data_IF_738476145606
#
_entry.id   IF_738476145606
#
_cell.length_a   1.000
_cell.length_b   1.000
_cell.length_c   1.000
_cell.angle_alpha   90.00
_cell.angle_beta   90.00
_cell.angle_gamma   90.00
#
_symmetry.space_group_name_H-M   'P 1'
#
loop_
_entity.id
_entity.type
_entity.pdbx_description
1 polymer ?
#
# COMPACT_ATOMS: atom_id res chain seq x y z
N UNK A 1 -31.73 57.15 -42.17
CA UNK A 1 -30.82 56.68 -41.20
C UNK A 1 -30.04 56.23 -42.23
N UNK A 2 -28.52 57.07 -41.84
CA UNK A 2 -27.13 57.26 -42.72
C UNK A 2 -26.56 55.77 -42.71
N UNK A 3 -25.46 55.46 -43.75
CA UNK A 3 -24.80 54.51 -44.31
C UNK A 3 -23.70 54.23 -42.64
N UNK A 4 -23.92 55.66 -42.19
CA UNK A 4 -22.74 55.23 -40.82
C UNK A 4 -23.10 54.93 -39.88
N UNK A 5 -24.38 55.12 -39.65
CA UNK A 5 -25.33 54.40 -38.53
C UNK A 5 -25.43 53.05 -38.28
N UNK A 6 -25.43 52.53 -39.82
CA UNK A 6 -25.55 51.18 -39.88
C UNK A 6 -24.00 50.52 -39.30
N UNK A 7 -23.13 50.87 -39.79
CA UNK A 7 -21.70 50.41 -40.09
C UNK A 7 -21.56 51.02 -38.34
N UNK A 8 -21.77 51.68 -37.08
CA UNK A 8 -21.45 51.72 -35.61
C UNK A 8 -22.34 50.63 -35.49
N UNK A 9 -23.49 50.39 -35.50
CA UNK A 9 -24.55 49.15 -35.02
C UNK A 9 -23.64 48.19 -35.58
N UNK A 10 -23.14 47.49 -36.56
CA UNK A 10 -22.36 46.38 -36.94
C UNK A 10 -21.36 46.17 -36.49
N UNK A 11 -20.22 47.34 -35.83
CA UNK A 11 -19.02 47.71 -35.36
C UNK A 11 -19.17 46.73 -33.99
N UNK A 12 -20.73 47.60 -33.09
CA UNK A 12 -20.52 47.42 -31.98
C UNK A 12 -21.65 45.63 -31.65
N UNK A 13 -22.21 45.83 -32.71
CA UNK A 13 -22.66 44.02 -33.02
C UNK A 13 -21.13 43.13 -32.70
N UNK A 14 -20.61 43.60 -33.68
CA UNK A 14 -19.36 42.58 -33.80
C UNK A 14 -18.30 42.51 -32.45
N UNK A 15 -18.48 43.76 -32.09
CA UNK A 15 -17.52 43.80 -30.54
C UNK A 15 -18.58 43.10 -29.23
N UNK A 16 -19.68 43.06 -29.50
CA UNK A 16 -20.53 41.93 -28.57
C UNK A 16 -20.13 40.48 -28.96
N UNK A 17 -20.11 40.02 -29.93
CA UNK A 17 -20.24 38.91 -30.40
C UNK A 17 -18.39 37.94 -30.27
N UNK A 18 -17.54 39.09 -30.33
CA UNK A 18 -16.14 38.87 -30.08
C UNK A 18 -16.09 38.68 -28.49
N UNK A 19 -16.69 39.50 -27.73
CA UNK A 19 -16.82 39.67 -26.42
C UNK A 19 -17.03 38.05 -25.71
N UNK A 20 -18.23 38.30 -26.10
CA UNK A 20 -19.16 36.75 -26.01
C UNK A 20 -18.29 35.96 -26.37
N UNK A 21 -17.72 35.23 -27.32
CA UNK A 21 -16.63 34.49 -27.77
C UNK A 21 -15.24 34.55 -26.65
N UNK A 22 -15.01 35.32 -26.88
CA UNK A 22 -13.69 34.94 -25.88
C UNK A 22 -14.08 34.95 -24.38
N UNK A 23 -15.77 35.05 -23.97
CA UNK A 23 -15.92 34.69 -22.71
C UNK A 23 -15.81 33.11 -22.61
N UNK A 24 -16.45 32.46 -23.84
CA UNK A 24 -16.99 31.18 -23.87
C UNK A 24 -15.74 30.65 -24.20
N UNK A 25 -14.53 30.79 -24.76
CA UNK A 25 -13.44 30.16 -24.53
C UNK A 25 -12.51 29.83 -23.50
N UNK A 26 -12.39 31.42 -22.43
CA UNK A 26 -11.94 31.56 -21.57
C UNK A 26 -12.84 30.44 -20.30
N UNK A 27 -13.75 30.38 -20.19
CA UNK A 27 -14.90 29.39 -19.36
C UNK A 27 -14.84 27.90 -19.79
N UNK A 28 -14.22 27.45 -21.01
CA UNK A 28 -14.23 26.49 -21.74
C UNK A 28 -12.35 26.34 -21.07
N UNK A 29 -11.42 26.64 -21.15
CA UNK A 29 -10.15 26.69 -20.83
C UNK A 29 -9.79 26.02 -19.34
N UNK A 30 -11.10 27.14 -18.69
CA UNK A 30 -10.77 27.34 -17.32
C UNK A 30 -11.79 26.06 -16.46
N UNK A 31 -12.53 25.30 -17.42
CA UNK A 31 -13.26 24.23 -16.91
C UNK A 31 -12.39 22.98 -16.98
N UNK A 32 -11.12 23.11 -18.46
CA UNK A 32 -10.28 22.12 -18.75
C UNK A 32 -9.25 21.72 -17.93
N UNK A 33 -8.67 23.16 -17.70
CA UNK A 33 -7.89 23.54 -16.36
C UNK A 33 -7.97 22.55 -14.71
N UNK A 34 -9.74 23.12 -14.48
CA UNK A 34 -10.36 22.53 -13.30
C UNK A 34 -10.18 21.43 -13.35
N UNK A 35 -10.78 20.50 -14.19
CA UNK A 35 -10.75 18.98 -14.58
C UNK A 35 -10.00 18.56 -14.25
N UNK A 36 -8.36 19.16 -14.79
CA UNK A 36 -6.89 18.74 -14.33
C UNK A 36 -6.64 18.18 -12.99
N UNK A 37 -7.04 19.45 -12.04
CA UNK A 37 -6.90 19.99 -11.14
C UNK A 37 -7.57 18.94 -10.23
N UNK A 38 -8.32 18.59 -10.20
CA UNK A 38 -9.41 17.95 -9.69
C UNK A 38 -8.96 16.19 -9.93
N UNK A 39 -8.47 16.13 -10.77
CA UNK A 39 -8.27 14.48 -11.11
C UNK A 39 -6.30 14.55 -9.92
N UNK A 40 -5.96 15.52 -9.97
CA UNK A 40 -4.79 15.78 -8.92
C UNK A 40 -5.02 15.91 -7.62
N UNK A 41 -6.33 16.57 -7.07
CA UNK A 41 -6.48 16.55 -5.79
C UNK A 41 -7.48 14.94 -5.53
N UNK A 42 -7.58 14.34 -6.24
CA UNK A 42 -8.36 12.75 -6.16
C UNK A 42 -7.35 12.31 -5.74
N UNK A 43 -5.88 11.87 -6.24
CA UNK A 43 -5.23 11.56 -6.35
C UNK A 43 -4.08 12.20 -4.76
N UNK A 44 -3.89 13.14 -4.72
CA UNK A 44 -3.48 13.27 -3.07
C UNK A 44 -4.71 12.66 -2.11
N UNK A 45 -5.88 13.00 -2.01
CA UNK A 45 -7.15 12.20 -1.41
C UNK A 45 -6.73 11.22 -1.23
N UNK A 46 -6.32 10.27 -1.86
CA UNK A 46 -6.07 9.02 -2.19
C UNK A 46 -5.01 8.56 -0.74
N UNK A 47 -3.84 9.46 -1.23
CA UNK A 47 -2.56 9.56 -0.67
C UNK A 47 -2.42 9.92 0.67
N UNK A 48 -3.50 11.11 0.90
CA UNK A 48 -3.58 11.76 2.37
C UNK A 48 -4.67 10.47 3.27
N UNK A 49 -5.75 9.45 2.76
CA UNK A 49 -6.46 8.69 3.41
C UNK A 49 -5.60 7.25 3.75
N UNK A 50 -4.59 7.00 2.84
CA UNK A 50 -3.55 6.18 2.93
C UNK A 50 -2.56 6.27 4.43
N UNK A 51 -2.37 7.70 4.31
CA UNK A 51 -1.30 7.99 5.18
C UNK A 51 -1.72 7.60 6.98
N UNK A 52 -3.20 8.48 6.88
CA UNK A 52 -3.74 8.43 8.24
C UNK A 52 -3.96 7.03 8.42
N UNK A 53 -4.41 5.84 7.36
CA UNK A 53 -4.64 4.44 7.67
C UNK A 53 -3.17 3.90 8.11
N UNK A 54 -1.93 4.65 7.63
CA UNK A 54 -0.85 3.94 8.03
C UNK A 54 -0.71 4.70 9.54
N UNK A 55 -0.95 5.91 9.78
CA UNK A 55 -0.71 6.10 11.28
C UNK A 55 -1.75 5.34 12.42
N UNK A 56 -2.86 5.13 11.74
CA UNK A 56 -4.08 4.21 12.40
C UNK A 56 -3.22 2.97 13.12
N UNK A 57 -2.58 2.22 12.08
CA UNK A 57 -1.67 1.11 12.51
C UNK A 57 -0.42 1.44 13.13
N UNK A 58 0.05 2.64 13.67
CA UNK A 58 0.93 2.57 14.15
C UNK A 58 2.71 2.93 13.02
N UNK A 59 1.93 2.56 11.94
CA UNK A 59 2.77 2.66 11.17
C UNK A 59 3.93 3.93 10.34
N UNK A 60 3.41 4.69 10.64
CA UNK A 60 3.62 6.33 10.45
C UNK A 60 2.90 7.29 10.92
N UNK A 61 3.70 8.47 10.97
CA UNK A 61 3.18 9.69 11.64
C UNK A 61 1.70 10.49 11.14
N UNK A 62 1.14 11.17 11.47
CA UNK A 62 -0.02 12.52 10.66
C UNK A 62 0.38 12.63 9.68
N UNK A 63 0.05 12.77 8.52
CA UNK A 63 0.10 13.70 7.46
C UNK A 63 0.19 14.73 7.90
N UNK A 64 1.78 15.82 7.39
CA UNK A 64 1.38 17.10 7.62
C UNK A 64 0.59 17.66 6.21
N UNK A 65 -0.26 18.41 6.34
CA UNK A 65 -1.11 18.95 5.41
C UNK A 65 -0.68 20.54 5.08
N UNK A 66 0.01 21.10 5.75
CA UNK A 66 0.14 22.63 5.79
C UNK A 66 0.64 23.21 4.70
N UNK A 67 1.11 23.23 3.70
CA UNK A 67 1.89 23.39 2.79
C UNK A 67 0.95 23.08 1.20
N UNK A 68 0.00 21.79 1.61
CA UNK A 68 -1.21 22.35 1.63
C UNK A 68 -2.37 23.37 1.33
N UNK A 69 -2.21 23.89 2.68
CA UNK A 69 -3.62 24.72 2.47
C UNK A 69 -2.67 25.64 2.62
N UNK A 70 -1.27 26.28 2.94
CA UNK A 70 -0.50 27.03 1.61
C UNK A 70 -0.73 27.26 0.25
N UNK A 71 -0.97 26.15 -0.33
CA UNK A 71 -1.20 26.34 -1.80
C UNK A 71 -2.56 26.57 -2.24
N UNK A 72 -3.69 26.37 -1.17
CA UNK A 72 -5.37 26.33 -1.64
C UNK A 72 -4.92 28.02 -1.02
N UNK A 73 -4.64 28.81 -0.35
CA UNK A 73 -4.91 29.68 0.17
C UNK A 73 -4.04 30.96 -0.56
N UNK A 74 -2.92 30.55 -1.49
CA UNK A 74 -2.27 30.95 -2.71
C UNK A 74 -2.81 31.06 -4.06
N UNK A 75 -3.55 30.18 -3.95
CA UNK A 75 -4.65 30.09 -5.28
C UNK A 75 -5.64 30.71 -5.36
N UNK A 76 -6.75 30.84 -4.08
CA UNK A 76 -7.84 31.63 -3.94
C UNK A 76 -7.41 32.95 -4.10
N UNK A 77 -6.34 33.68 -3.39
CA UNK A 77 -5.52 34.92 -3.56
C UNK A 77 -5.91 35.35 -4.94
N UNK A 78 -5.27 34.70 -6.18
CA UNK A 78 -5.11 34.81 -7.34
C UNK A 78 -6.44 34.66 -7.84
N UNK A 79 -7.21 33.95 -7.62
CA UNK A 79 -8.49 34.05 -7.92
C UNK A 79 -9.73 34.98 -7.81
N UNK A 80 -9.49 35.98 -6.75
CA UNK A 80 -10.59 36.64 -6.12
C UNK A 80 -10.44 38.06 -7.11
N UNK A 81 -9.68 38.13 -8.17
CA UNK A 81 -9.99 39.31 -9.04
C UNK A 81 -10.51 38.72 -10.82
N UNK A 82 -10.92 37.52 -10.67
CA UNK A 82 -11.35 36.80 -11.55
C UNK A 82 -10.44 35.33 -12.32
N UNK A 83 -10.79 34.60 -13.69
CA UNK A 83 -10.41 33.07 -14.14
C UNK A 83 -8.79 33.30 -13.69
N UNK A 84 -8.25 32.55 -12.80
CA UNK A 84 -7.02 32.19 -12.92
C UNK A 84 -6.13 32.36 -14.08
N UNK A 85 -5.13 32.67 -14.23
CA UNK A 85 -4.48 32.55 -15.72
C UNK A 85 -3.83 30.56 -15.41
N UNK A 86 -3.56 30.59 -16.70
CA UNK A 86 -2.92 28.85 -16.79
C UNK A 86 -1.65 28.58 -16.18
N UNK A 87 -1.04 29.51 -15.69
CA UNK A 87 0.39 29.60 -15.23
C UNK A 87 -0.08 29.59 -13.59
N UNK A 88 -1.07 29.64 -12.93
CA UNK A 88 -1.46 29.77 -11.96
C UNK A 88 -2.24 28.09 -11.75
N UNK A 89 -2.70 27.62 -13.03
CA UNK A 89 -3.11 26.43 -12.52
C UNK A 89 -2.25 25.21 -12.79
N UNK A 90 -1.05 25.74 -13.47
CA UNK A 90 0.00 24.69 -13.75
C UNK A 90 0.53 24.60 -12.83
N UNK A 91 1.13 25.53 -11.98
CA UNK A 91 1.79 25.64 -10.63
C UNK A 91 0.69 25.16 -9.49
N UNK A 92 -0.42 25.17 -9.25
CA UNK A 92 -1.31 24.54 -8.61
C UNK A 92 -1.41 22.64 -8.76
N UNK A 93 -1.19 22.40 -9.93
CA UNK A 93 -1.38 21.32 -10.30
C UNK A 93 0.13 20.71 -9.85
N UNK A 94 1.34 21.44 -9.96
CA UNK A 94 2.50 21.23 -10.08
C UNK A 94 2.59 20.36 -8.13
N UNK A 95 2.18 21.58 -7.58
CA UNK A 95 2.14 21.62 -6.59
C UNK A 95 1.35 20.25 -5.82
N UNK A 96 -0.01 20.18 -6.07
CA UNK A 96 -0.40 19.09 -5.89
C UNK A 96 -0.23 17.69 -5.85
N UNK A 97 0.67 17.36 -7.43
CA UNK A 97 1.45 16.29 -7.91
C UNK A 97 2.64 16.01 -7.18
N UNK A 98 3.38 17.36 -6.60
CA UNK A 98 4.60 17.27 -5.66
C UNK A 98 4.10 16.50 -4.07
N UNK A 99 3.31 16.80 -3.79
CA UNK A 99 2.76 16.39 -2.55
C UNK A 99 2.25 14.89 -2.68
N UNK A 100 1.47 14.89 -3.48
CA UNK A 100 1.23 13.45 -3.45
C UNK A 100 1.94 12.21 -3.73
N UNK A 101 3.02 12.99 -4.55
CA UNK A 101 3.98 11.64 -5.21
C UNK A 101 4.68 11.83 -3.68
N UNK A 102 5.49 12.93 -2.83
CA UNK A 102 5.99 13.25 -1.94
C UNK A 102 5.37 11.75 -0.61
N UNK A 103 4.08 12.02 -0.55
CA UNK A 103 3.34 10.98 0.46
C UNK A 103 3.52 9.94 0.06
N UNK A 104 3.44 9.29 -0.90
CA UNK A 104 3.11 8.40 -1.73
C UNK A 104 4.61 7.39 -1.21
N UNK A 105 5.27 8.22 -1.40
CA UNK A 105 6.94 7.60 -0.86
C UNK A 105 7.39 7.40 0.21
N UNK A 106 6.68 8.83 1.09
CA UNK A 106 7.06 8.45 1.99
C UNK A 106 5.97 7.47 3.06
N UNK A 107 4.53 6.89 2.65
CA UNK A 107 3.79 5.87 3.05
C UNK A 107 4.69 4.57 2.46
N UNK A 108 4.86 4.31 1.30
CA UNK A 108 5.89 3.41 1.32
C UNK A 108 6.96 3.25 2.18
N UNK A 109 7.58 3.81 2.01
CA UNK A 109 8.83 3.77 3.23
C UNK A 109 8.46 3.28 4.26
N UNK A 110 7.74 4.27 4.68
CA UNK A 110 7.13 3.77 6.08
C UNK A 110 6.31 2.26 6.75
N UNK A 111 5.26 2.15 5.86
CA UNK A 111 5.00 0.60 5.16
C UNK A 111 5.76 -0.30 5.17
N UNK A 112 7.47 -0.23 4.49
CA UNK A 112 7.98 -1.02 4.52
C UNK A 112 9.27 -1.41 5.40
N UNK A 113 8.86 -0.67 6.27
CA UNK A 113 9.29 -0.55 8.00
C UNK A 113 9.06 -1.55 8.79
N UNK A 114 7.58 -0.52 8.84
CA UNK A 114 6.96 -1.23 9.93
C UNK A 114 6.25 -2.95 9.65
N UNK A 115 6.15 -3.60 8.35
CA UNK A 115 5.71 -4.34 7.81
C UNK A 115 6.63 -5.65 7.88
N UNK A 116 8.11 -5.02 8.23
CA UNK A 116 9.09 -5.71 8.20
C UNK A 116 9.51 -6.04 9.64
N UNK A 117 9.13 -5.01 10.63
CA UNK A 117 9.40 -5.25 11.97
C UNK A 117 8.29 -6.32 12.50
N UNK A 118 6.95 -6.10 11.96
CA UNK A 118 5.71 -6.89 12.19
C UNK A 118 6.30 -8.47 12.33
N UNK A 119 6.88 -8.65 10.76
CA UNK A 119 6.61 -10.18 10.40
C UNK A 119 8.31 -10.44 11.52
N UNK A 120 8.79 -9.36 11.67
CA UNK A 120 9.91 -10.04 12.31
C UNK A 120 10.17 -10.67 13.54
N UNK A 121 8.78 -9.79 14.11
CA UNK A 121 8.24 -10.09 15.49
C UNK A 121 7.57 -11.39 15.63
N UNK A 122 6.69 -12.26 14.50
CA UNK A 122 6.18 -13.31 14.97
C UNK A 122 7.15 -14.77 15.15
N UNK A 123 6.85 -15.35 16.12
CA UNK A 123 7.43 -16.78 16.22
C UNK A 123 7.09 -17.86 15.17
N UNK A 124 8.48 -17.22 14.21
CA UNK A 124 8.27 -18.27 12.98
C UNK A 124 8.70 -19.23 13.05
N UNK A 125 9.78 -19.83 14.46
CA UNK A 125 10.06 -21.06 14.57
C UNK A 125 9.26 -21.88 14.77
N UNK A 126 7.62 -22.00 15.28
CA UNK A 126 7.00 -22.54 15.80
C UNK A 126 6.07 -23.04 14.42
N UNK A 127 6.62 -22.68 12.74
CA UNK A 127 5.97 -23.03 11.85
C UNK A 127 6.14 -24.51 11.75
N UNK A 128 7.68 -25.31 12.15
CA UNK A 128 7.75 -26.73 12.01
C UNK A 128 6.92 -27.88 12.58
N UNK A 129 6.44 -26.85 14.21
CA UNK A 129 5.69 -27.87 14.91
C UNK A 129 4.31 -28.21 14.51
N UNK A 130 3.90 -27.30 13.41
CA UNK A 130 2.34 -27.47 13.22
C UNK A 130 1.92 -28.91 12.53
N UNK A 131 1.26 -29.30 12.80
CA UNK A 131 0.08 -30.27 11.44
C UNK A 131 0.40 -29.72 10.48
N UNK A 132 0.61 -30.72 9.54
CA UNK A 132 0.64 -30.68 7.70
C UNK A 132 0.11 -29.64 6.72
N UNK A 133 -1.12 -30.26 7.15
CA UNK A 133 -2.36 -28.71 6.50
C UNK A 133 -1.85 -27.28 7.04
N UNK A 134 -1.64 -27.82 8.08
CA UNK A 134 -1.54 -25.83 8.85
C UNK A 134 -0.39 -25.36 9.08
N UNK A 135 0.66 -26.41 8.72
CA UNK A 135 2.07 -25.46 8.53
C UNK A 135 2.40 -25.26 7.09
N UNK A 136 1.60 -26.06 5.92
CA UNK A 136 1.24 -25.30 4.57
C UNK A 136 0.67 -24.41 4.63
N UNK A 137 -0.31 -24.13 5.04
CA UNK A 137 -0.40 -22.47 5.21
C UNK A 137 -0.18 -21.44 5.87
N UNK A 138 0.20 -22.26 7.12
CA UNK A 138 1.63 -20.84 7.58
C UNK A 138 2.52 -20.63 6.62
N UNK A 139 3.54 -21.58 6.19
CA UNK A 139 4.47 -21.01 5.42
C UNK A 139 3.75 -20.46 3.89
N UNK A 140 3.03 -20.76 3.66
CA UNK A 140 1.87 -19.35 2.44
C UNK A 140 1.77 -18.41 2.90
N UNK A 141 1.10 -18.19 4.15
CA UNK A 141 0.83 -16.89 4.62
C UNK A 141 2.00 -16.03 4.55
N UNK A 142 3.13 -16.91 5.16
CA UNK A 142 4.84 -16.15 6.02
C UNK A 142 5.22 -15.70 4.51
N UNK A 143 5.27 -16.49 3.41
CA UNK A 143 5.67 -15.52 2.22
C UNK A 143 4.17 -14.28 1.55
N UNK A 144 2.91 -14.76 1.60
CA UNK A 144 2.61 -13.41 1.41
C UNK A 144 2.47 -12.33 2.04
N UNK A 145 2.91 -12.21 3.48
CA UNK A 145 3.25 -11.62 4.21
C UNK A 145 5.26 -10.75 3.68
N UNK A 146 5.85 -11.60 3.37
CA UNK A 146 7.27 -11.10 2.80
C UNK A 146 7.17 -10.62 1.85
N UNK A 147 6.16 -10.79 0.88
CA UNK A 147 6.13 -10.66 -0.70
C UNK A 147 4.96 -8.92 -0.57
N UNK A 148 4.57 -8.94 0.67
CA UNK A 148 3.85 -7.82 1.34
C UNK A 148 4.57 -6.70 1.52
N UNK A 149 5.85 -6.47 2.39
CA UNK A 149 6.89 -5.64 2.64
C UNK A 149 6.81 -4.85 2.05
N UNK A 150 7.54 -4.73 0.92
CA UNK A 150 7.70 -3.51 -0.62
C UNK A 150 7.09 -3.69 -1.42
N UNK A 151 5.77 -3.09 -2.08
CA UNK A 151 4.99 -3.31 -2.84
C UNK A 151 5.27 -2.00 -3.75
N UNK A 152 5.71 -2.13 -5.21
CA UNK A 152 5.26 -1.59 -6.24
C UNK A 152 4.19 0.18 -5.90
N UNK A 153 3.60 -0.60 -5.64
CA UNK A 153 2.03 0.59 -5.11
C UNK A 153 1.48 -0.10 -3.86
N UNK A 154 1.08 0.83 -3.10
CA UNK A 154 0.41 0.77 -1.28
C UNK A 154 -0.46 0.88 -1.69
N UNK A 155 -1.75 0.03 -1.52
CA UNK A 155 -3.20 0.51 -1.04
C UNK A 155 -3.92 0.33 0.16
N UNK A 156 -5.26 0.86 0.59
CA UNK A 156 -5.63 0.39 1.91
C UNK A 156 -5.98 -1.23 2.09
N UNK A 157 -6.54 -1.79 0.40
CA UNK A 157 -6.30 -3.30 0.63
C UNK A 157 -5.38 -4.32 0.82
N UNK A 158 -4.21 -3.08 0.33
CA UNK A 158 -3.29 -4.24 0.58
C UNK A 158 -2.69 -4.13 2.36
N UNK A 159 -3.58 -2.94 2.62
CA UNK A 159 -2.49 -2.76 4.49
C UNK A 159 -3.65 -3.74 4.92
N UNK A 160 -5.26 -4.17 4.59
CA UNK A 160 -5.71 -4.97 5.23
C UNK A 160 -5.59 -6.43 4.86
N UNK A 161 -5.23 -6.50 4.04
CA UNK A 161 -4.81 -8.33 3.44
C UNK A 161 -3.70 -8.44 4.56
N UNK A 162 -2.96 -7.71 4.53
CA UNK A 162 -1.10 -7.48 5.11
C UNK A 162 -2.05 -8.41 6.57
N UNK A 163 -2.79 -7.23 7.47
CA UNK A 163 -2.82 -7.20 8.94
C UNK A 163 -3.79 -8.77 8.92
N UNK A 164 -4.79 -8.62 7.99
CA UNK A 164 -5.78 -10.10 8.10
C UNK A 164 -4.71 -11.28 8.25
N UNK A 165 -3.72 -11.28 7.42
CA UNK A 165 -2.83 -12.54 6.92
C UNK A 165 -2.05 -12.38 8.39
N UNK A 166 -1.76 -11.07 8.84
CA UNK A 166 -0.47 -11.40 9.86
C UNK A 166 -1.19 -11.73 11.23
N UNK A 167 -3.21 -11.56 11.57
CA UNK A 167 -3.31 -11.83 12.81
C UNK A 167 -3.67 -13.29 12.26
N UNK A 168 -4.06 -14.11 11.25
CA UNK A 168 -4.33 -15.26 11.18
C UNK A 168 -2.78 -15.99 11.15
N UNK A 169 -1.95 -15.73 10.81
CA UNK A 169 -0.93 -16.24 11.15
C UNK A 169 -0.11 -16.40 12.82
N UNK A 170 0.28 -15.33 13.36
CA UNK A 170 0.38 -15.18 14.58
C UNK A 170 -0.87 -15.97 15.52
N UNK A 171 -1.38 -16.71 15.32
CA UNK A 171 -3.02 -16.88 16.21
C UNK A 171 -3.13 -18.50 15.71
N UNK A 172 -2.11 -18.95 14.48
CA UNK A 172 -2.17 -20.25 14.43
C UNK A 172 -0.75 -20.25 15.38
N UNK A 173 0.09 -19.47 15.75
CA UNK A 173 1.45 -19.66 16.13
C UNK A 173 1.31 -19.59 17.74
N UNK A 174 -0.06 -19.02 17.87
CA UNK A 174 0.15 -18.06 19.19
C UNK A 174 0.05 -19.35 20.88
N UNK A 175 -0.64 -20.62 20.53
CA UNK A 175 -0.66 -22.08 21.46
C UNK A 175 0.54 -22.69 21.50
N UNK A 176 1.30 -22.82 20.63
CA UNK A 176 2.51 -23.68 20.34
C UNK A 176 3.84 -22.72 21.08
N UNK A 177 4.16 -24.24 22.01
CA UNK A 177 5.69 -23.78 21.91
C UNK A 177 6.74 -23.35 21.67
N UNK A 178 7.82 -22.67 21.78
CA UNK A 178 8.86 -22.66 21.17
C UNK A 178 9.93 -23.66 20.84
N UNK A 179 10.04 -24.40 19.98
CA UNK A 179 10.75 -25.68 19.79
C UNK A 179 11.91 -25.67 19.98
N UNK A 180 12.67 -26.37 20.61
CA UNK A 180 14.05 -26.54 20.50
C UNK A 180 15.14 -26.32 19.54
N UNK A 181 16.30 -26.23 19.47
CA UNK A 181 16.71 -26.37 18.19
C UNK A 181 17.28 -27.84 17.49
N UNK A 182 17.36 -28.80 18.47
CA UNK A 182 17.51 -29.81 18.18
C UNK A 182 16.19 -30.54 17.78
N UNK A 183 14.71 -30.29 18.33
CA UNK A 183 13.53 -30.61 17.39
C UNK A 183 14.01 -30.07 16.20
N UNK A 184 14.01 -28.68 15.35
CA UNK A 184 14.07 -27.88 14.49
C UNK A 184 15.27 -28.93 13.22
N UNK A 185 16.29 -29.36 13.88
CA UNK A 185 17.25 -29.82 13.28
C UNK A 185 17.02 -30.84 12.60
N UNK A 186 16.29 -31.75 13.67
CA UNK A 186 15.78 -33.31 13.58
C UNK A 186 14.39 -33.25 12.61
N UNK A 187 14.23 -32.43 12.32
CA UNK A 187 12.96 -32.18 11.22
C UNK A 187 13.50 -31.85 10.06
N UNK A 188 14.30 -30.59 10.45
CA UNK A 188 15.18 -30.65 8.70
C UNK A 188 15.70 -31.95 8.36
N UNK A 189 16.29 -32.63 9.04
CA UNK A 189 17.13 -33.60 8.98
C UNK A 189 15.98 -35.31 8.02
N UNK A 190 14.61 -35.29 8.83
CA UNK A 190 13.69 -35.57 8.54
C UNK A 190 13.29 -35.61 7.09
N UNK A 191 13.54 -34.01 6.77
CA UNK A 191 12.38 -33.52 5.61
C UNK A 191 13.80 -34.02 4.37
N UNK A 192 15.34 -34.12 4.20
CA UNK A 192 16.46 -34.54 3.98
C UNK A 192 15.71 -35.67 2.37
N UNK A 193 16.29 -35.43 1.44
CA UNK A 193 16.40 -36.30 0.20
C UNK A 193 17.82 -36.86 0.10
N UNK A 194 17.92 -38.05 -0.20
CA UNK A 194 17.41 -39.48 0.46
C UNK A 194 16.94 -39.20 1.93
N UNK A 195 15.50 -39.93 2.22
CA UNK A 195 15.28 -39.62 3.71
C UNK A 195 16.22 -40.84 4.45
N UNK A 196 16.42 -40.28 5.88
CA UNK A 196 17.04 -40.89 6.49
C UNK A 196 16.85 -42.09 7.36
N UNK A 197 17.34 -43.41 7.09
CA UNK A 197 17.11 -44.58 8.02
C UNK A 197 16.68 -44.84 9.45
N UNK A 198 16.15 -45.87 9.46
CA UNK A 198 15.86 -45.88 10.83
C UNK A 198 17.47 -45.83 12.01
N UNK A 199 18.97 -46.09 11.30
CA UNK A 199 19.97 -46.34 11.96
C UNK A 199 20.30 -45.03 12.26
N UNK A 200 19.84 -43.70 11.76
CA UNK A 200 20.24 -42.47 11.63
C UNK A 200 19.18 -41.79 12.79
N UNK A 201 18.20 -42.22 13.10
CA UNK A 201 17.87 -41.88 14.10
C UNK A 201 17.81 -42.48 16.05
N UNK A 202 17.91 -41.64 16.43
CA UNK A 202 18.35 -42.14 18.21
C UNK A 202 17.09 -41.78 18.43
N UNK A 203 16.92 -43.16 19.97
CA UNK A 203 15.53 -43.10 21.36
C UNK A 203 15.56 -41.80 21.73
N UNK A 204 16.79 -40.82 21.56
CA UNK A 204 16.88 -39.22 21.86
C UNK A 204 15.49 -38.47 20.79
N UNK A 205 15.88 -38.79 19.92
CA UNK A 205 15.33 -38.36 18.48
C UNK A 205 13.70 -38.67 18.52
N UNK A 206 13.35 -39.90 18.86
CA UNK A 206 11.81 -41.07 18.84
C UNK A 206 10.90 -39.73 20.41
N UNK A 207 12.15 -39.18 21.23
CA UNK A 207 11.44 -39.15 22.39
C UNK A 207 11.07 -37.50 22.37
N UNK A 208 12.09 -37.01 21.77
CA UNK A 208 11.82 -35.39 21.52
C UNK A 208 10.49 -35.15 20.47
N UNK A 209 10.60 -36.05 19.32
CA UNK A 209 9.25 -36.02 18.62
C UNK A 209 8.07 -36.26 19.45
N UNK A 210 7.83 -37.16 20.32
CA UNK A 210 6.58 -37.53 20.80
C UNK A 210 6.48 -36.24 21.78
N UNK A 211 7.21 -35.77 22.88
CA UNK A 211 7.45 -34.63 23.71
C UNK A 211 6.47 -33.19 22.95
N UNK A 212 6.84 -33.22 21.65
CA UNK A 212 6.69 -32.16 21.05
C UNK A 212 4.92 -32.83 19.76
N UNK A 213 4.81 -34.15 20.24
CA UNK A 213 2.91 -34.61 19.07
C UNK A 213 3.79 -34.55 17.46
N UNK A 214 4.88 -34.45 17.62
CA UNK A 214 5.22 -34.39 15.91
C UNK A 214 5.53 -35.88 15.62
N UNK A 215 5.55 -37.15 15.96
CA UNK A 215 5.60 -38.49 15.97
C UNK A 215 4.26 -39.35 15.16
N UNK A 216 2.87 -38.39 14.97
CA UNK A 216 1.85 -38.56 14.92
C UNK A 216 2.02 -38.09 13.38
N UNK A 217 2.94 -37.55 12.73
CA UNK A 217 2.92 -36.77 11.37
C UNK A 217 3.86 -37.34 10.42
N UNK A 218 5.14 -38.29 11.42
CA UNK A 218 6.08 -39.43 11.01
C UNK A 218 5.36 -40.62 10.15
N UNK A 219 5.65 -41.35 9.09
CA UNK A 219 5.67 -42.38 8.53
C UNK A 219 7.12 -43.54 8.83
N UNK A 220 6.75 -44.51 8.68
CA UNK A 220 8.22 -45.57 8.34
C UNK A 220 8.00 -46.40 7.24
N UNK A 221 8.49 -46.48 6.16
CA UNK A 221 8.54 -47.59 5.12
C UNK A 221 9.55 -47.78 4.79
N UNK A 222 9.22 -49.46 4.53
CA UNK A 222 10.97 -49.98 4.03
C UNK A 222 11.03 -49.96 2.66
N UNK A 223 12.54 -49.67 2.87
CA UNK A 223 13.18 -49.95 1.25
C UNK A 223 13.07 -50.72 0.50
N UNK A 224 12.59 -50.76 -0.78
CA UNK A 224 12.31 -51.48 -1.32
C UNK A 224 10.98 -52.69 -1.28
N UNK A 225 10.04 -52.46 -0.62
CA UNK A 225 9.00 -53.05 -0.18
C UNK A 225 7.65 -52.16 -0.89
#
# INVERSE_FOLDING_TARGET
MSVYDKAVQLQNRARQIAAGAVGEKEAARALSRSRELRAGLAELRTQVELSHALAALGAAHQPDLSGIDAARSAFERKALNGLPSDAVFNTARKKVQEFASRLKAESIEAWATWATAQVAALPLARIPILSRGEREAARTREKDLRQAIAPKNLSKTDLTLFTGTYALLAESLHDKSDPPGELLDLLDVLEKRPSPTLRDITDSDIALLRRFEMDIHITLQRSGA
#
